data_IF_977230685659
#
_entry.id   IF_977230685659
#
_cell.length_a   1.000
_cell.length_b   1.000
_cell.length_c   1.000
_cell.angle_alpha   90.00
_cell.angle_beta   90.00
_cell.angle_gamma   90.00
#
_symmetry.space_group_name_H-M   'P 1'
#
loop_
_entity.id
_entity.type
_entity.pdbx_description
1 polymer ?
#
# COMPACT_ATOMS: atom_id res chain seq x y z
N UNK A 1 39.06 0.23 9.21
CA UNK A 1 38.34 -0.46 10.17
C UNK A 1 37.16 0.69 10.70
N UNK A 2 37.12 2.22 11.00
CA UNK A 2 36.03 2.94 10.88
C UNK A 2 34.89 2.54 9.84
N UNK A 3 34.88 3.21 8.32
CA UNK A 3 34.09 2.81 7.92
C UNK A 3 33.52 1.18 7.84
N UNK A 4 34.16 0.77 8.67
CA UNK A 4 32.78 -0.72 8.23
C UNK A 4 31.86 -0.70 10.02
N UNK A 5 32.83 -0.22 11.16
CA UNK A 5 32.07 -0.01 12.10
C UNK A 5 30.73 0.80 11.38
N UNK A 6 30.76 2.09 10.65
CA UNK A 6 29.24 2.64 10.82
C UNK A 6 28.89 2.04 9.81
N UNK A 7 29.35 1.22 8.98
CA UNK A 7 28.20 0.93 8.24
C UNK A 7 27.22 -0.18 8.70
N UNK A 8 28.19 -1.16 9.59
CA UNK A 8 27.52 -1.96 10.59
C UNK A 8 26.25 -1.25 11.34
N UNK A 9 26.68 0.09 12.00
CA UNK A 9 25.83 0.61 13.08
C UNK A 9 24.90 1.44 12.40
N UNK A 10 25.07 1.66 11.48
CA UNK A 10 23.85 2.36 10.57
C UNK A 10 23.11 0.77 9.90
N UNK A 11 23.61 -0.18 9.23
CA UNK A 11 22.72 -1.11 9.27
C UNK A 11 21.58 -1.50 10.30
N UNK A 12 22.23 -1.62 11.57
CA UNK A 12 21.81 -2.26 12.69
C UNK A 12 20.86 -1.34 13.27
N UNK A 13 20.76 0.18 12.98
CA UNK A 13 20.05 0.76 13.47
C UNK A 13 18.41 1.02 12.41
N UNK A 14 19.06 0.54 11.18
CA UNK A 14 18.08 0.98 10.42
C UNK A 14 16.94 -0.46 10.79
N UNK A 15 17.79 -1.47 10.83
CA UNK A 15 17.08 -2.95 11.16
C UNK A 15 16.09 -2.89 12.74
N UNK A 16 16.52 -2.19 13.74
CA UNK A 16 15.61 -1.62 14.68
C UNK A 16 14.29 -1.04 14.53
N UNK A 17 14.83 0.01 13.97
CA UNK A 17 13.82 0.91 13.26
C UNK A 17 12.69 0.35 12.69
N UNK A 18 12.91 -0.87 11.85
CA UNK A 18 11.75 -1.98 11.22
C UNK A 18 11.29 -3.11 11.74
N UNK A 19 12.31 -3.41 12.84
CA UNK A 19 11.52 -3.99 13.62
C UNK A 19 10.47 -3.30 14.72
N UNK A 20 10.92 -1.72 15.16
CA UNK A 20 9.93 -1.06 15.79
C UNK A 20 8.85 -0.70 15.58
N UNK A 21 9.02 -0.38 14.18
CA UNK A 21 7.70 -0.19 13.18
C UNK A 21 6.87 -1.39 12.76
N UNK A 22 7.33 -2.59 12.87
CA UNK A 22 6.43 -3.66 12.72
C UNK A 22 5.74 -3.86 14.40
N UNK A 23 6.18 -3.44 15.08
CA UNK A 23 5.47 -4.34 16.24
C UNK A 23 4.41 -2.97 16.51
N UNK A 24 4.88 -1.66 16.04
CA UNK A 24 3.91 -0.68 16.21
C UNK A 24 2.66 -1.16 15.42
N UNK A 25 2.78 -1.48 14.56
CA UNK A 25 1.58 -1.84 13.28
C UNK A 25 0.67 -2.94 14.05
N UNK A 26 1.72 -3.77 14.06
CA UNK A 26 0.70 -5.27 15.29
C UNK A 26 -0.16 -4.69 16.55
N UNK A 27 0.39 -3.65 17.04
CA UNK A 27 -0.15 -2.91 18.58
C UNK A 27 -1.24 -2.56 17.53
N UNK A 28 -1.64 -1.37 17.05
CA UNK A 28 -2.10 -0.47 16.41
C UNK A 28 -3.22 -1.37 15.55
N UNK A 29 -2.61 -2.50 14.83
CA UNK A 29 -3.90 -3.31 13.88
C UNK A 29 -4.95 -3.76 15.21
N UNK A 30 -4.58 -4.19 16.20
CA UNK A 30 -5.36 -5.20 17.47
C UNK A 30 -5.90 -3.92 18.31
N UNK A 31 -5.62 -2.65 17.99
CA UNK A 31 -6.36 -1.47 18.93
C UNK A 31 -7.09 -0.43 18.43
N UNK A 32 -6.66 -1.16 16.64
CA UNK A 32 -8.30 -0.46 15.35
C UNK A 32 -8.89 -1.43 15.28
N UNK A 33 -9.20 -2.82 16.15
CA UNK A 33 -10.14 -3.45 15.87
C UNK A 33 -9.82 -4.50 14.55
N UNK A 34 -8.39 -4.51 14.44
CA UNK A 34 -8.14 -5.48 12.73
C UNK A 34 -7.94 -4.88 11.62
N UNK A 35 -9.62 -5.09 11.31
CA UNK A 35 -10.37 -4.31 10.25
C UNK A 35 -9.89 -2.58 9.72
N UNK A 36 -10.55 -2.04 10.96
CA UNK A 36 -10.08 -0.61 11.09
C UNK A 36 -9.01 0.24 10.97
N UNK A 37 -8.16 -1.33 11.45
CA UNK A 37 -6.65 -0.90 12.02
C UNK A 37 -5.74 -0.98 11.43
N UNK A 38 -5.86 -2.02 10.25
CA UNK A 38 -4.78 -2.42 9.31
C UNK A 38 -4.17 -1.08 8.17
N UNK A 39 -5.38 -0.74 7.97
CA UNK A 39 -5.36 0.41 7.08
C UNK A 39 -4.54 1.97 7.54
N UNK A 40 -5.37 2.04 8.33
CA UNK A 40 -4.20 3.53 9.08
C UNK A 40 -2.66 3.04 9.63
N UNK A 41 -2.75 1.46 9.49
CA UNK A 41 -1.40 1.60 10.51
C UNK A 41 -0.60 1.40 9.86
N UNK A 42 -0.95 0.77 8.41
CA UNK A 42 -0.28 0.77 7.10
C UNK A 42 0.38 2.29 6.73
N UNK A 43 -0.85 2.99 6.57
CA UNK A 43 -0.09 4.80 6.44
C UNK A 43 0.52 5.57 7.27
N UNK A 44 0.67 4.51 8.62
CA UNK A 44 1.64 5.43 9.36
C UNK A 44 3.50 4.76 9.28
N UNK A 45 3.38 3.41 8.94
CA UNK A 45 4.56 2.58 8.99
C UNK A 45 4.74 3.31 7.36
N UNK A 46 3.99 3.42 5.92
CA UNK A 46 5.06 4.46 5.00
C UNK A 46 5.04 5.41 5.06
N UNK A 47 4.49 6.50 6.18
CA UNK A 47 4.70 8.09 6.11
C UNK A 47 6.10 7.91 7.03
N UNK A 48 6.15 7.07 8.29
CA UNK A 48 7.36 6.95 9.00
C UNK A 48 8.71 6.62 8.18
N UNK A 49 8.68 5.59 7.08
CA UNK A 49 9.57 5.28 6.43
C UNK A 49 9.80 6.18 5.37
N UNK A 50 9.17 7.02 4.97
CA UNK A 50 9.18 8.30 3.86
C UNK A 50 10.04 9.47 5.01
N UNK A 51 9.40 9.73 5.93
CA UNK A 51 10.59 10.58 7.02
C UNK A 51 12.04 9.87 6.66
N UNK A 52 11.92 8.75 7.29
CA UNK A 52 13.41 8.10 7.57
C UNK A 52 14.66 8.16 6.14
N UNK A 53 13.33 8.69 4.81
CA UNK A 53 14.09 8.49 3.63
C UNK A 53 14.81 10.07 3.30
N UNK A 54 13.58 10.94 3.30
CA UNK A 54 13.58 12.26 3.26
C UNK A 54 14.29 13.37 4.21
N UNK A 55 14.15 13.12 5.57
CA UNK A 55 15.06 13.90 6.42
C UNK A 55 15.62 12.83 7.40
N UNK A 56 16.85 13.68 8.10
CA UNK A 56 17.91 13.49 8.53
C UNK A 56 17.85 13.62 10.03
N UNK A 57 16.64 13.61 10.68
CA UNK A 57 16.10 14.11 12.17
C UNK A 57 14.77 13.68 11.91
N UNK A 58 14.51 12.81 12.22
CA UNK A 58 12.98 12.06 12.45
C UNK A 58 12.57 12.59 14.37
N UNK A 59 11.84 13.19 14.42
CA UNK A 59 11.18 13.13 15.90
C UNK A 59 10.62 11.69 16.29
N UNK A 60 11.16 11.47 17.08
CA UNK A 60 10.75 9.97 18.40
C UNK A 60 9.49 9.01 17.38
N UNK A 61 10.00 7.81 16.79
CA UNK A 61 9.54 7.47 15.68
C UNK A 61 7.92 6.91 16.33
N UNK A 62 7.66 6.84 17.75
CA UNK A 62 6.64 7.01 18.36
C UNK A 62 5.21 7.75 18.24
N UNK A 63 6.21 9.34 18.53
CA UNK A 63 5.24 10.34 18.12
C UNK A 63 4.80 10.63 16.76
N UNK A 64 5.47 10.31 15.88
CA UNK A 64 5.41 10.62 14.40
C UNK A 64 4.02 9.42 13.95
N UNK A 65 4.18 8.30 14.56
CA UNK A 65 3.49 7.03 13.91
C UNK A 65 2.08 7.66 15.02
N UNK A 66 2.18 7.73 16.04
CA UNK A 66 0.74 8.08 17.17
C UNK A 66 0.04 9.09 16.12
N UNK A 67 0.70 10.36 15.52
CA UNK A 67 0.05 11.48 15.22
C UNK A 67 -0.22 11.10 13.49
N UNK A 68 0.33 10.36 12.91
CA UNK A 68 -0.17 9.83 11.61
C UNK A 68 -1.46 9.15 11.65
N UNK A 69 -1.44 7.76 12.43
CA UNK A 69 -2.75 6.67 12.76
C UNK A 69 -3.94 7.65 13.83
N UNK A 70 -3.60 8.84 14.38
CA UNK A 70 -4.69 9.36 14.91
C UNK A 70 -5.77 10.32 13.87
N UNK A 71 -4.53 11.06 13.30
CA UNK A 71 -5.23 12.25 12.28
C UNK A 71 -5.99 11.51 10.97
N UNK A 72 -5.43 10.45 10.21
CA UNK A 72 -5.44 9.81 9.11
C UNK A 72 -7.11 8.80 9.24
N UNK A 73 -7.05 7.95 10.61
CA UNK A 73 -7.74 7.15 10.68
C UNK A 73 -8.74 7.09 10.19
N UNK A 74 -10.09 8.43 10.16
CA UNK A 74 -11.47 8.02 10.35
C UNK A 74 -11.41 8.38 8.29
N UNK A 75 -10.73 9.41 7.89
CA UNK A 75 -10.32 9.61 6.29
C UNK A 75 -10.08 8.70 5.42
N UNK A 76 -8.97 7.78 5.98
CA UNK A 76 -8.69 5.99 5.54
C UNK A 76 -9.59 4.91 5.63
N UNK A 77 -10.39 4.90 7.08
CA UNK A 77 -11.10 3.86 7.19
C UNK A 77 -12.66 4.34 6.03
N UNK A 78 -12.83 5.57 5.80
CA UNK A 78 -13.94 5.79 5.23
C UNK A 78 -13.56 5.54 3.30
N UNK A 79 -12.39 5.83 3.15
CA UNK A 79 -12.30 5.14 1.86
C UNK A 79 -11.69 3.69 1.66
N UNK A 80 -11.33 2.99 2.73
CA UNK A 80 -11.55 1.69 2.70
C UNK A 80 -12.62 0.86 2.62
N UNK A 81 -13.48 1.53 3.61
CA UNK A 81 -15.36 1.22 3.40
C UNK A 81 -16.03 1.34 1.83
N UNK A 82 -15.35 2.75 1.21
CA UNK A 82 -16.29 2.89 -0.32
C UNK A 82 -15.80 2.44 -1.55
N UNK A 83 -13.77 1.56 -0.75
CA UNK A 83 -13.56 0.81 -1.55
C UNK A 83 -14.25 -0.77 -1.46
N UNK A 84 -14.15 -0.67 -0.14
CA UNK A 84 -14.84 -2.02 0.12
C UNK A 84 -16.09 -2.81 -0.29
N UNK A 85 -16.93 -1.74 -0.79
CA UNK A 85 -18.54 -1.42 -0.79
C UNK A 85 -18.51 -2.16 -2.58
N UNK A 86 -17.03 -1.31 -3.23
CA UNK A 86 -17.11 -1.15 -4.26
C UNK A 86 -16.92 -2.57 -4.72
N UNK A 87 -15.92 -3.22 -4.19
CA UNK A 87 -14.80 -4.21 -4.51
C UNK A 87 -15.75 -5.28 -4.23
N UNK A 88 -16.94 -5.36 -3.22
CA UNK A 88 -17.90 -6.60 -2.95
C UNK A 88 -19.51 -6.56 -3.72
N UNK A 89 -19.52 -5.06 -4.82
CA UNK A 89 -20.53 -5.11 -5.60
C UNK A 89 -19.77 -6.07 -6.81
N UNK A 90 -18.72 -5.66 -7.63
CA UNK A 90 -17.81 -6.42 -8.05
C UNK A 90 -17.72 -7.93 -8.19
N UNK A 91 -17.69 -8.39 -6.61
CA UNK A 91 -17.56 -9.36 -6.92
C UNK A 91 -18.70 -10.26 -6.57
N UNK A 92 -20.21 -10.04 -5.93
CA UNK A 92 -21.33 -10.41 -6.35
C UNK A 92 -21.66 -10.62 -7.91
N UNK A 93 -21.52 -9.30 -8.86
CA UNK A 93 -21.75 -9.09 -9.88
C UNK A 93 -21.31 -10.84 -10.67
N UNK A 94 -20.11 -10.39 -10.64
CA UNK A 94 -18.67 -11.52 -11.30
C UNK A 94 -19.44 -12.83 -10.75
N UNK A 95 -19.50 -13.19 -9.82
CA UNK A 95 -20.73 -14.41 -9.18
C UNK A 95 -21.67 -14.69 -10.12
N UNK A 96 -22.69 -13.90 -10.06
CA UNK A 96 -23.87 -13.93 -10.73
C UNK A 96 -23.58 -14.16 -11.77
N UNK A 97 -22.79 -13.34 -12.57
CA UNK A 97 -23.16 -13.48 -14.33
C UNK A 97 -21.92 -14.86 -14.94
N UNK A 98 -20.84 -15.29 -13.84
CA UNK A 98 -20.58 -16.42 -14.09
C UNK A 98 -21.23 -18.22 -14.04
N UNK A 99 -22.50 -17.68 -13.16
CA UNK A 99 -23.14 -18.51 -13.17
C UNK A 99 -24.34 -19.00 -14.01
N UNK A 100 -24.54 -18.06 -15.14
CA UNK A 100 -25.10 -17.97 -16.17
C UNK A 100 -24.79 -18.77 -17.19
N UNK A 101 -25.33 -20.03 -18.10
CA UNK A 101 -25.14 -20.76 -19.03
C UNK A 101 -25.30 -19.95 -20.23
N UNK A 102 -25.14 -18.49 -20.55
CA UNK A 102 -25.79 -17.59 -21.90
C UNK A 102 -24.22 -17.16 -22.25
N UNK A 103 -24.25 -17.19 -23.45
CA UNK A 103 -22.77 -16.33 -23.98
C UNK A 103 -22.78 -15.18 -23.99
N UNK A 104 -24.16 -13.87 -23.31
CA UNK A 104 -24.22 -12.87 -22.71
C UNK A 104 -23.61 -12.93 -22.00
N UNK A 105 -23.98 -13.29 -21.58
CA UNK A 105 -23.68 -14.00 -19.57
C UNK A 105 -21.84 -14.64 -19.17
N UNK A 106 -21.63 -14.66 -20.12
CA UNK A 106 -19.96 -15.10 -20.53
C UNK A 106 -19.26 -13.82 -21.22
N UNK A 107 -19.69 -12.63 -22.18
CA UNK A 107 -19.39 -11.61 -22.78
C UNK A 107 -19.13 -10.79 -21.85
N UNK A 108 -20.41 -10.79 -20.70
CA UNK A 108 -20.54 -9.34 -19.43
C UNK A 108 -19.45 -10.52 -18.52
N UNK A 109 -18.90 -11.43 -18.17
CA UNK A 109 -17.94 -11.99 -16.90
C UNK A 109 -16.68 -11.65 -17.44
N UNK A 110 -16.64 -11.72 -18.83
CA UNK A 110 -14.92 -11.11 -19.29
C UNK A 110 -14.88 -9.56 -18.89
N UNK A 111 -15.79 -8.74 -19.49
CA UNK A 111 -15.65 -7.61 -18.58
C UNK A 111 -15.40 -6.97 -17.30
N UNK A 112 -16.12 -7.95 -16.34
CA UNK A 112 -16.50 -8.02 -15.07
C UNK A 112 -15.32 -8.24 -14.84
N UNK A 113 -14.48 -9.26 -15.51
CA UNK A 113 -13.20 -9.62 -15.11
C UNK A 113 -12.08 -9.03 -14.51
N UNK A 114 -12.00 -7.84 -16.44
CA UNK A 114 -10.91 -7.13 -17.06
C UNK A 114 -11.51 -5.89 -15.76
N UNK A 115 -12.38 -5.51 -15.03
CA UNK A 115 -12.98 -4.36 -14.15
C UNK A 115 -12.29 -4.76 -12.38
N UNK A 116 -12.33 -6.16 -13.10
CA UNK A 116 -11.75 -6.53 -10.84
C UNK A 116 -10.02 -6.23 -11.31
N UNK A 117 -9.49 -6.80 -12.23
CA UNK A 117 -8.30 -6.52 -12.35
C UNK A 117 -7.74 -4.95 -12.43
N UNK A 118 -8.21 -4.21 -13.14
CA UNK A 118 -8.42 -2.49 -12.59
C UNK A 118 -8.80 -1.98 -11.30
N UNK A 119 -9.20 -2.57 -10.65
CA UNK A 119 -9.92 -2.50 -9.27
C UNK A 119 -8.68 -2.89 -8.36
N UNK A 120 -8.31 -4.03 -8.59
CA UNK A 120 -6.82 -4.45 -7.76
C UNK A 120 -5.81 -3.54 -8.21
N UNK A 121 -5.74 -3.40 -10.03
CA UNK A 121 -4.33 -2.41 -9.42
C UNK A 121 -4.79 -0.36 -8.95
N UNK A 122 -5.70 -0.28 -8.67
CA UNK A 122 -6.35 1.18 -7.77
C UNK A 122 -6.01 0.97 -6.89
N UNK A 123 -6.09 -0.27 -6.11
CA UNK A 123 -6.31 -0.32 -4.61
C UNK A 123 -4.63 -0.15 -4.38
N UNK A 124 -3.79 -0.78 -5.21
CA UNK A 124 -2.34 -0.85 -5.20
C UNK A 124 -1.36 0.07 -4.72
N UNK A 125 -2.16 1.65 -5.77
CA UNK A 125 -1.88 2.95 -5.86
C UNK A 125 -2.76 3.98 -5.00
N UNK A 126 -3.65 3.49 -4.59
CA UNK A 126 -4.36 4.34 -3.50
C UNK A 126 -3.24 4.44 -2.16
N UNK A 127 -2.37 3.99 -1.93
CA UNK A 127 -1.65 4.68 -0.65
C UNK A 127 -0.75 5.70 -0.79
N UNK A 128 0.36 5.24 -1.93
CA UNK A 128 1.40 6.34 -2.65
C UNK A 128 0.90 6.94 -2.68
N UNK A 129 -0.46 7.24 -3.51
CA UNK A 129 -1.14 8.58 -3.49
C UNK A 129 -1.55 9.50 -2.67
N UNK A 130 -1.88 8.48 -1.96
CA UNK A 130 -2.79 9.03 -0.49
C UNK A 130 -1.51 9.97 0.18
N UNK A 131 -0.49 9.25 0.53
CA UNK A 131 0.54 9.70 0.92
C UNK A 131 1.27 11.26 0.17
N UNK A 132 1.19 11.03 -0.63
CA UNK A 132 1.69 12.17 -2.07
C UNK A 132 0.63 13.80 -2.22
N UNK A 133 -0.57 13.09 -2.42
CA UNK A 133 -1.37 14.04 -2.62
C UNK A 133 -2.50 14.16 -1.50
N UNK A 134 -3.09 15.41 -1.57
CA UNK A 134 -4.18 15.70 -0.17
C UNK A 134 -5.07 15.82 -1.47
N UNK A 135 -5.97 15.22 -1.86
CA UNK A 135 -7.40 14.94 -2.63
C UNK A 135 -8.47 15.12 -2.24
N UNK A 136 -9.76 14.92 -2.71
CA UNK A 136 -10.74 14.29 -1.93
C UNK A 136 -11.13 12.85 -2.30
N UNK A 137 -11.76 12.46 -1.28
CA UNK A 137 -11.93 10.70 -1.52
C UNK A 137 -12.00 10.13 -2.79
N UNK A 138 -13.21 11.07 -3.92
CA UNK A 138 -13.07 10.70 -5.62
C UNK A 138 -11.96 11.32 -5.86
N UNK A 139 -11.49 12.16 -5.65
CA UNK A 139 -10.22 12.48 -5.96
C UNK A 139 -8.85 10.89 -6.39
N UNK A 140 -8.95 10.48 -4.94
CA UNK A 140 -8.11 10.06 -4.90
C UNK A 140 -8.00 8.53 -6.00
N UNK A 141 -9.58 8.20 -5.87
CA UNK A 141 -9.94 6.88 -6.85
C UNK A 141 -9.67 7.04 -8.39
N UNK A 142 -10.16 8.81 -8.80
CA UNK A 142 -9.40 9.01 -10.14
C UNK A 142 -8.16 8.83 -10.50
N UNK A 143 -7.38 9.36 -9.55
CA UNK A 143 -5.73 9.97 -9.90
C UNK A 143 -5.07 8.39 -9.70
N UNK A 144 -5.39 7.16 -8.71
CA UNK A 144 -5.06 6.29 -8.64
C UNK A 144 -5.44 5.07 -9.69
N UNK A 145 -6.24 5.53 -10.81
CA UNK A 145 -7.45 5.11 -11.61
C UNK A 145 -6.26 5.74 -13.17
N UNK A 146 -5.99 6.65 -12.70
CA UNK A 146 -5.41 7.25 -14.32
C UNK A 146 -3.57 6.82 -14.39
N UNK A 147 -3.37 7.07 -13.05
CA UNK A 147 -1.65 6.88 -12.58
C UNK A 147 -1.31 4.72 -13.42
N UNK A 148 -1.99 4.10 -12.54
CA UNK A 148 -2.02 2.82 -12.99
C UNK A 148 -2.67 2.23 -14.38
N UNK A 149 -3.25 3.26 -15.21
CA UNK A 149 -3.24 3.31 -16.69
C UNK A 149 -2.02 3.80 -17.65
N UNK A 150 -1.21 4.61 -16.91
CA UNK A 150 -0.36 5.78 -17.40
C UNK A 150 0.74 4.82 -17.41
N UNK A 151 1.24 3.60 -16.60
CA UNK A 151 2.26 2.88 -16.46
C UNK A 151 2.32 1.36 -15.99
N UNK A 152 1.34 0.78 -17.05
CA UNK A 152 1.14 -0.39 -17.07
C UNK A 152 2.39 -1.54 -16.32
N UNK A 153 3.57 -1.17 -17.17
CA UNK A 153 5.01 -1.90 -17.07
C UNK A 153 5.21 -1.91 -15.71
N UNK A 154 4.68 -0.64 -14.75
CA UNK A 154 5.47 -0.82 -13.33
C UNK A 154 4.42 -1.19 -12.54
N UNK A 155 3.15 -1.35 -12.89
CA UNK A 155 1.95 -2.10 -12.29
C UNK A 155 2.23 -3.58 -12.15
N UNK A 156 2.41 -3.81 -13.51
CA UNK A 156 3.12 -5.23 -13.48
C UNK A 156 4.49 -5.57 -11.82
N UNK A 157 5.60 -5.08 -12.55
CA UNK A 157 6.29 -5.12 -11.86
C UNK A 157 5.70 -4.57 -9.63
N UNK A 158 4.72 -3.98 -9.93
CA UNK A 158 4.51 -3.50 -8.87
C UNK A 158 3.88 -4.83 -7.64
N UNK A 159 2.76 -5.94 -8.82
CA UNK A 159 2.06 -7.05 -8.48
C UNK A 159 3.16 -7.71 -8.11
N UNK A 160 4.03 -7.87 -9.32
CA UNK A 160 4.84 -9.24 -8.89
C UNK A 160 6.14 -9.20 -7.94
N UNK A 161 6.51 -7.16 -7.10
CA UNK A 161 6.86 -7.62 -6.60
C UNK A 161 5.72 -8.06 -4.56
N UNK A 162 4.81 -7.65 -5.25
CA UNK A 162 3.68 -7.57 -3.85
C UNK A 162 3.66 -9.09 -3.49
N UNK A 163 3.46 -9.68 -4.58
CA UNK A 163 3.20 -11.48 -4.56
C UNK A 163 4.70 -12.02 -4.24
N UNK A 164 5.82 -11.72 -4.62
CA UNK A 164 6.92 -12.19 -4.43
C UNK A 164 7.06 -11.83 -2.44
N UNK A 165 6.36 -10.72 -2.66
CA UNK A 165 7.09 -10.86 -0.48
C UNK A 165 5.95 -11.14 0.03
N UNK A 166 4.75 -11.65 -0.59
CA UNK A 166 3.65 -12.69 0.27
C UNK A 166 3.92 -13.96 0.04
N UNK A 167 5.12 -14.39 -1.03
CA UNK A 167 5.18 -15.17 -1.11
C UNK A 167 6.18 -16.21 0.27
N UNK A 168 7.36 -15.09 0.24
CA UNK A 168 7.95 -14.91 0.76
C UNK A 168 7.49 -15.19 2.38
N UNK A 169 6.98 -13.95 2.69
CA UNK A 169 6.18 -13.77 3.92
C UNK A 169 5.66 -15.04 4.39
N UNK A 170 4.55 -16.29 3.45
CA UNK A 170 4.51 -17.00 3.97
C UNK A 170 4.85 -17.99 4.14
N UNK A 171 6.43 -18.15 3.27
CA UNK A 171 7.10 -19.66 3.45
C UNK A 171 7.79 -19.52 4.51
N UNK A 172 8.12 -18.11 5.20
CA UNK A 172 8.72 -17.72 6.96
C UNK A 172 7.69 -17.19 7.52
N UNK A 173 7.22 -17.61 7.86
CA UNK A 173 6.05 -16.63 9.16
C UNK A 173 7.15 -15.65 10.25
N UNK A 174 8.39 -16.51 10.42
CA UNK A 174 8.63 -15.40 11.61
C UNK A 174 9.45 -13.94 10.59
N UNK A 175 9.86 -14.17 9.71
CA UNK A 175 10.12 -13.23 8.43
C UNK A 175 8.89 -11.82 9.14
N UNK A 176 7.47 -12.79 8.64
CA UNK A 176 6.41 -11.83 8.78
C UNK A 176 6.27 -11.01 9.75
N UNK A 177 6.32 -11.78 11.14
CA UNK A 177 6.11 -10.99 12.62
C UNK A 177 7.48 -10.01 13.02
N UNK A 178 8.30 -10.03 12.02
CA UNK A 178 9.56 -9.32 12.20
C UNK A 178 9.92 -8.06 11.99
N UNK A 179 9.75 -8.31 10.05
CA UNK A 179 10.63 -7.23 9.36
C UNK A 179 9.52 -7.06 8.06
N UNK A 180 8.60 -8.75 7.90
CA UNK A 180 7.97 -8.48 6.55
C UNK A 180 7.04 -7.41 6.21
N UNK A 181 6.21 -7.14 6.88
CA UNK A 181 5.09 -5.79 6.58
C UNK A 181 5.61 -4.66 6.31
N UNK A 182 6.79 -4.15 7.13
CA UNK A 182 7.61 -2.99 7.22
C UNK A 182 8.47 -2.85 5.66
N UNK A 183 9.06 -4.28 5.45
CA UNK A 183 9.80 -3.94 3.90
C UNK A 183 9.03 -4.07 2.93
N UNK A 184 7.76 -5.17 3.22
CA UNK A 184 6.93 -4.95 2.09
C UNK A 184 6.40 -3.40 1.85
N UNK A 185 5.93 -2.45 2.74
CA UNK A 185 5.53 -1.31 2.82
C UNK A 185 7.07 -0.15 2.04
N UNK A 186 8.04 -0.75 2.61
CA UNK A 186 8.99 0.22 2.30
C UNK A 186 9.14 -0.16 0.47
N UNK A 187 9.27 -0.95 -0.44
CA UNK A 187 9.49 -1.61 -1.31
C UNK A 187 8.31 -0.97 -2.20
N UNK A 188 6.67 -1.55 -1.78
CA UNK A 188 5.73 -0.71 -2.16
C UNK A 188 6.08 1.14 -2.52
N UNK A 189 6.66 1.71 -1.57
CA UNK A 189 6.69 2.98 -1.55
C UNK A 189 7.79 3.44 -2.74
N UNK A 190 8.75 2.81 -2.54
CA UNK A 190 10.25 3.04 -3.32
C UNK A 190 9.17 3.27 -5.05
N UNK A 191 8.83 2.17 -5.46
CA UNK A 191 8.13 1.80 -6.65
C UNK A 191 7.07 2.74 -6.89
N UNK A 192 6.00 2.65 -5.88
CA UNK A 192 4.75 3.68 -6.17
C UNK A 192 5.15 5.15 -6.51
N UNK A 193 6.31 5.90 -5.32
CA UNK A 193 7.20 6.78 -5.51
C UNK A 193 7.70 7.22 -7.09
N UNK A 194 8.32 5.83 -7.70
CA UNK A 194 8.77 6.16 -9.04
C UNK A 194 7.89 6.53 -10.29
N UNK A 195 6.93 5.54 -9.99
CA UNK A 195 6.13 5.72 -10.86
C UNK A 195 5.51 6.95 -11.27
N UNK A 196 5.27 7.90 -10.09
CA UNK A 196 4.23 8.86 -9.68
C UNK A 196 5.37 10.35 -10.20
N UNK A 197 6.00 10.06 -9.52
CA UNK A 197 7.51 11.01 -10.21
C UNK A 197 7.50 11.24 -11.63
N UNK A 198 7.48 9.82 -12.62
CA UNK A 198 7.95 10.24 -13.76
C UNK A 198 6.41 10.56 -14.50
N UNK A 199 5.25 10.60 -14.31
CA UNK A 199 4.12 11.54 -14.60
C UNK A 199 4.48 12.45 -14.31
N UNK A 200 4.82 13.53 -13.51
CA UNK A 200 5.01 14.85 -12.77
C UNK A 200 6.33 15.11 -14.22
N UNK A 201 7.44 14.75 -14.31
CA UNK A 201 8.36 15.33 -15.36
C UNK A 201 7.12 15.07 -16.88
N UNK A 202 6.31 14.53 -17.03
CA UNK A 202 5.85 14.43 -18.15
C UNK A 202 4.76 15.37 -18.40
N UNK A 203 4.46 16.14 -17.09
CA UNK A 203 3.64 16.88 -16.85
C UNK A 203 3.91 18.44 -17.13
N UNK A 204 5.56 18.74 -17.36
CA UNK A 204 6.04 19.48 -17.03
C UNK A 204 6.83 19.96 -18.84
N UNK A 205 6.91 18.95 -19.32
CA UNK A 205 7.34 19.17 -20.95
C UNK A 205 5.88 19.43 -21.53
#
# INVERSE_FOLDING_TARGET
>A
MEKLTDIIRVFCIYLLQLVYLNLLWFLFTIFGLIVFGIVPATLAVCKVQQHLLTEKHVPSIWRLFWRSYRSHFVKVNQLAIVLGLIGFVIYFDMQFFMNQDSLFGYIISVGMYIMSVWFMITLLYIIPTYLRYQLSLFGYMKYAFIVGMLNPIKTIGFAIALIGVIYVSLAFPQLLFSIGVSLTFFIVMIIGNHAIDHIHGLKQA
#
